data_IF_326228123055
#
_entry.id   IF_326228123055
#
_cell.length_a   1.000
_cell.length_b   1.000
_cell.length_c   1.000
_cell.angle_alpha   90.00
_cell.angle_beta   90.00
_cell.angle_gamma   90.00
#
_symmetry.space_group_name_H-M   'P 1'
#
loop_
_entity.id
_entity.type
_entity.pdbx_description
1 polymer ?
#
# COMPACT_ATOMS: atom_id res chain seq x y z
N UNK A 1 -51.06 -0.57 -5.31
CA UNK A 1 -49.99 -0.91 -5.13
C UNK A 1 -49.03 -1.51 -5.57
N UNK A 2 -48.93 0.07 -6.02
CA UNK A 2 -47.37 0.11 -6.88
C UNK A 2 -46.24 -0.02 -6.06
N UNK A 3 -46.48 -0.83 -4.54
CA UNK A 3 -45.23 -0.73 -3.97
C UNK A 3 -44.36 -1.84 -4.87
N UNK A 4 -44.64 -2.83 -6.01
CA UNK A 4 -43.68 -3.26 -6.18
C UNK A 4 -42.40 -2.57 -7.12
N UNK A 5 -42.88 -1.44 -7.88
CA UNK A 5 -41.70 -0.62 -8.29
C UNK A 5 -41.13 -0.75 -7.52
N UNK A 6 -40.83 -0.14 -6.09
CA UNK A 6 -40.16 -0.03 -5.62
C UNK A 6 -38.97 -0.92 -5.26
N UNK A 7 -39.33 -1.65 -5.61
CA UNK A 7 -38.35 -2.94 -5.21
C UNK A 7 -37.24 -3.06 -6.68
N UNK A 8 -38.04 -2.85 -7.54
CA UNK A 8 -36.91 -2.54 -8.32
C UNK A 8 -35.78 -1.86 -8.70
N UNK A 9 -36.29 -0.67 -8.36
CA UNK A 9 -34.96 0.25 -8.29
C UNK A 9 -33.72 0.18 -7.28
N UNK A 10 -34.18 -0.79 -6.38
CA UNK A 10 -33.27 -1.07 -5.78
C UNK A 10 -32.17 -2.18 -5.87
N UNK A 11 -32.93 -2.95 -7.11
CA UNK A 11 -32.07 -3.99 -7.25
C UNK A 11 -30.93 -3.09 -8.57
N UNK A 12 -31.68 -2.10 -9.20
CA UNK A 12 -31.05 -1.24 -10.26
C UNK A 12 -29.28 -0.89 -9.58
N UNK A 13 -29.71 -0.11 -7.76
CA UNK A 13 -28.72 0.40 -7.76
C UNK A 13 -27.22 -0.80 -7.43
N UNK A 14 -27.90 -1.55 -6.80
CA UNK A 14 -26.67 -2.68 -6.56
C UNK A 14 -25.68 -3.15 -7.76
N UNK A 15 -26.47 -2.94 -9.00
CA UNK A 15 -25.19 -3.33 -10.29
C UNK A 15 -24.24 -2.46 -10.15
N UNK A 16 -24.39 -1.08 -9.91
CA UNK A 16 -23.52 -0.35 -10.31
C UNK A 16 -22.21 -0.61 -9.37
N UNK A 17 -22.49 -1.26 -8.20
CA UNK A 17 -21.59 -0.85 -7.28
C UNK A 17 -20.31 -2.02 -7.64
N UNK A 18 -21.20 -2.94 -8.25
CA UNK A 18 -19.97 -4.13 -8.93
C UNK A 18 -18.63 -3.49 -9.63
N UNK A 19 -19.05 -2.76 -10.14
CA UNK A 19 -17.90 -1.86 -11.26
C UNK A 19 -16.53 -2.19 -11.03
N UNK A 20 -16.22 -1.60 -9.83
CA UNK A 20 -14.47 -1.25 -9.90
C UNK A 20 -13.82 -2.70 -8.92
N UNK A 21 -14.64 -4.00 -9.15
CA UNK A 21 -14.00 -4.90 -8.78
C UNK A 21 -12.78 -5.21 -9.63
N UNK A 22 -12.71 -4.82 -10.95
CA UNK A 22 -11.58 -5.26 -11.82
C UNK A 22 -10.49 -4.85 -11.85
N UNK A 23 -10.57 -3.38 -11.16
CA UNK A 23 -9.79 -2.50 -11.39
C UNK A 23 -8.64 -2.01 -10.11
N UNK A 24 -9.63 -2.66 -9.00
CA UNK A 24 -9.29 -2.45 -7.70
C UNK A 24 -8.12 -3.44 -6.85
N UNK A 25 -7.79 -4.21 -7.55
CA UNK A 25 -6.65 -5.16 -6.44
C UNK A 25 -5.23 -4.69 -6.16
N UNK A 26 -5.83 -4.46 -5.04
CA UNK A 26 -3.98 -3.60 -4.61
C UNK A 26 -2.82 -4.73 -4.75
N UNK A 27 -1.37 -4.89 -4.46
CA UNK A 27 -0.74 -5.49 -4.53
C UNK A 27 -0.09 -5.50 -3.11
N UNK A 28 -0.25 -6.64 -2.73
CA UNK A 28 -0.45 -6.60 -0.88
C UNK A 28 1.22 -7.54 -0.80
N UNK A 29 1.78 -6.76 0.32
CA UNK A 29 3.18 -7.39 0.77
C UNK A 29 3.41 -7.41 1.48
N UNK A 30 4.18 -8.14 2.43
CA UNK A 30 4.05 -8.55 4.06
C UNK A 30 5.41 -9.09 3.88
N UNK A 31 6.17 -8.26 4.89
CA UNK A 31 7.53 -8.30 5.58
C UNK A 31 7.31 -8.26 6.87
N UNK A 32 8.19 -9.66 7.53
CA UNK A 32 8.02 -10.04 8.62
C UNK A 32 9.98 -10.02 9.41
N UNK A 33 9.69 -10.04 10.50
CA UNK A 33 11.45 -10.51 10.93
C UNK A 33 11.02 -10.44 12.43
N UNK A 34 11.88 -11.12 13.62
CA UNK A 34 11.40 -11.39 14.63
C UNK A 34 11.47 -9.57 15.05
N UNK A 35 11.29 -8.28 14.97
CA UNK A 35 11.04 -7.40 15.20
C UNK A 35 9.99 -6.90 14.94
N UNK A 36 9.30 -7.43 13.83
CA UNK A 36 8.04 -6.51 13.52
C UNK A 36 7.78 -7.12 12.34
N UNK A 37 6.46 -6.82 11.96
CA UNK A 37 5.83 -7.23 11.00
C UNK A 37 5.15 -5.96 10.38
N UNK A 38 5.18 -5.61 9.08
CA UNK A 38 4.97 -4.63 8.28
C UNK A 38 3.71 -5.34 7.03
N UNK A 39 3.13 -4.70 6.79
CA UNK A 39 2.34 -4.77 5.58
C UNK A 39 2.09 -3.65 4.85
N UNK A 40 2.22 -3.95 3.51
CA UNK A 40 2.28 -2.56 2.17
C UNK A 40 1.42 -3.18 1.31
N UNK A 41 0.15 -2.21 1.44
CA UNK A 41 -0.66 -1.78 0.39
C UNK A 41 0.10 -1.12 -1.07
N UNK A 42 0.08 -1.49 -2.29
CA UNK A 42 0.69 -0.90 -3.01
C UNK A 42 -0.90 -0.91 -4.25
N UNK A 43 -1.49 0.65 -4.77
CA UNK A 43 -2.63 0.75 -5.46
C UNK A 43 -2.21 1.70 -6.32
N UNK A 44 -2.48 1.57 -8.02
CA UNK A 44 -2.98 0.02 -7.92
C UNK A 44 -1.81 -1.10 -8.37
N UNK A 45 -0.75 -0.85 -7.57
CA UNK A 45 0.27 -1.74 -8.12
C UNK A 45 0.79 -1.85 -9.65
N UNK A 46 0.89 -1.42 -10.95
CA UNK A 46 1.82 -1.19 -11.80
C UNK A 46 2.17 0.16 -12.15
N UNK A 47 2.74 -0.49 -13.32
CA UNK A 47 4.03 0.93 -13.92
C UNK A 47 2.52 2.48 -14.11
N UNK A 48 3.32 3.71 -13.79
CA UNK A 48 2.38 4.28 -13.34
C UNK A 48 3.10 5.37 -11.73
N UNK A 49 1.87 5.97 -11.21
CA UNK A 49 1.82 6.58 -10.41
C UNK A 49 1.13 5.65 -9.21
N UNK A 50 1.47 5.18 -8.10
CA UNK A 50 0.96 4.33 -7.34
C UNK A 50 0.88 4.86 -5.53
N UNK A 51 0.05 4.61 -4.91
CA UNK A 51 -0.06 4.71 -3.57
C UNK A 51 0.16 3.58 -2.56
N UNK A 52 0.93 3.87 -1.47
CA UNK A 52 1.42 3.20 -0.50
C UNK A 52 1.15 3.02 0.77
N UNK A 53 0.82 2.25 1.29
CA UNK A 53 0.03 2.49 2.68
C UNK A 53 0.59 1.65 3.67
N UNK A 54 1.08 1.80 4.31
CA UNK A 54 2.42 0.96 5.37
C UNK A 54 1.44 1.09 6.51
N UNK A 55 1.30 -0.52 6.97
CA UNK A 55 0.30 -0.78 8.54
C UNK A 55 1.66 -1.03 9.14
N UNK A 56 1.92 -0.54 10.11
CA UNK A 56 3.37 -0.89 11.38
C UNK A 56 3.07 -1.68 12.27
N UNK A 57 3.43 -2.76 12.40
CA UNK A 57 2.79 -3.72 13.46
C UNK A 57 4.23 -4.05 14.27
N UNK A 58 4.19 -4.41 15.69
CA UNK A 58 5.33 -5.13 16.71
C UNK A 58 4.75 -6.60 16.04
N UNK A 59 6.04 -7.45 16.07
CA UNK A 59 5.84 -8.71 16.01
C UNK A 59 4.94 -9.59 16.28
N UNK A 60 3.94 -9.16 17.74
CA UNK A 60 3.14 -9.49 17.87
C UNK A 60 1.73 -9.31 17.71
N UNK A 61 1.94 -8.62 15.81
CA UNK A 61 0.28 -8.11 15.50
C UNK A 61 -0.46 -6.77 15.90
N UNK A 62 0.41 -5.81 16.76
CA UNK A 62 -0.26 -4.64 17.68
C UNK A 62 0.49 -3.75 16.72
N UNK A 63 -0.09 -2.19 16.94
CA UNK A 63 0.13 -1.26 16.32
C UNK A 63 1.39 -0.63 16.65
N UNK A 64 2.30 -0.44 15.80
CA UNK A 64 3.90 -0.12 16.15
C UNK A 64 4.02 0.85 16.83
N UNK A 65 4.01 2.00 17.78
CA UNK A 65 3.72 3.21 17.96
C UNK A 65 5.36 3.94 17.17
N UNK A 66 4.76 4.70 16.46
CA UNK A 66 6.11 5.44 15.39
C UNK A 66 5.94 6.26 15.12
N UNK A 67 7.25 7.21 14.95
CA UNK A 67 7.12 9.04 15.47
C UNK A 67 7.23 8.90 13.61
N UNK A 68 8.53 8.64 13.12
CA UNK A 68 8.37 9.30 11.70
C UNK A 68 8.34 7.39 10.76
N UNK A 69 7.99 7.68 9.41
CA UNK A 69 8.38 6.28 8.41
C UNK A 69 8.76 6.77 6.95
N UNK A 70 9.53 6.06 6.45
CA UNK A 70 10.25 6.43 5.37
C UNK A 70 10.23 5.28 4.52
N UNK A 71 10.05 5.43 3.33
CA UNK A 71 9.97 4.61 2.31
C UNK A 71 10.77 4.54 1.11
N UNK A 72 11.70 4.15 1.02
CA UNK A 72 12.70 4.13 0.26
C UNK A 72 12.57 3.09 -1.66
N UNK A 73 12.91 3.30 -2.41
CA UNK A 73 12.29 2.33 -3.46
C UNK A 73 13.24 2.52 -4.44
N UNK A 74 14.06 1.25 -4.78
CA UNK A 74 14.93 1.17 -6.01
C UNK A 74 14.64 0.35 -7.32
N UNK A 75 15.17 0.65 -8.18
CA UNK A 75 14.65 -0.66 -9.53
C UNK A 75 16.41 -1.11 -9.70
N UNK A 76 16.86 -1.94 -9.10
CA UNK A 76 18.30 -2.81 -9.07
C UNK A 76 18.53 -2.59 -10.40
N UNK A 77 19.23 -2.41 -10.89
CA UNK A 77 19.93 -2.91 -12.78
C UNK A 77 19.33 -1.82 -13.77
N UNK A 78 18.48 -1.08 -13.52
CA UNK A 78 18.17 0.21 -14.17
C UNK A 78 18.28 1.17 -14.19
N UNK A 79 18.14 2.17 -14.84
CA UNK A 79 18.66 3.60 -14.46
C UNK A 79 17.51 4.65 -14.21
N UNK A 80 17.11 3.99 -13.12
CA UNK A 80 16.09 5.01 -12.29
C UNK A 80 16.31 5.16 -11.06
N UNK A 81 15.75 6.75 -10.74
CA UNK A 81 16.45 7.40 -9.73
C UNK A 81 16.29 6.61 -8.64
N UNK A 82 16.96 6.28 -7.46
CA UNK A 82 16.22 6.08 -6.15
C UNK A 82 15.23 6.81 -5.52
N UNK A 83 14.22 6.40 -4.89
CA UNK A 83 13.16 7.27 -4.12
C UNK A 83 13.20 7.21 -2.70
N UNK A 84 13.14 8.18 -2.15
CA UNK A 84 13.17 8.44 -0.45
C UNK A 84 12.11 9.42 -0.52
N UNK A 85 10.67 8.16 0.36
CA UNK A 85 9.82 9.82 0.37
C UNK A 85 9.00 9.28 2.02
N UNK A 86 8.52 10.34 2.63
CA UNK A 86 8.67 10.35 3.94
C UNK A 86 7.05 10.20 3.93
N UNK A 87 6.24 9.39 4.60
CA UNK A 87 4.91 8.60 5.04
C UNK A 87 4.19 9.29 6.02
N UNK A 88 3.10 9.57 5.93
CA UNK A 88 2.35 10.57 6.67
C UNK A 88 1.42 9.44 7.41
N UNK A 89 0.91 9.80 8.38
CA UNK A 89 0.22 9.06 9.31
C UNK A 89 -1.66 9.22 8.99
N UNK A 90 -2.14 8.75 8.73
CA UNK A 90 -3.34 8.79 7.98
C UNK A 90 -4.52 8.79 9.06
N UNK A 91 -5.52 9.47 9.26
CA UNK A 91 -6.72 9.07 10.25
C UNK A 91 -7.11 7.72 10.55
N UNK A 92 -7.00 6.78 9.46
CA UNK A 92 -7.39 5.36 9.92
C UNK A 92 -5.89 4.73 10.27
N UNK A 93 -5.19 5.42 11.13
CA UNK A 93 -3.79 4.97 11.88
C UNK A 93 -2.88 4.42 10.85
N UNK A 94 -2.84 4.66 9.44
CA UNK A 94 -1.72 3.24 8.73
C UNK A 94 -0.89 4.75 7.91
N UNK A 95 0.35 4.25 7.69
CA UNK A 95 0.85 5.75 7.06
C UNK A 95 1.03 5.79 5.29
N UNK A 96 0.62 6.44 4.89
CA UNK A 96 0.86 6.83 3.44
C UNK A 96 1.79 7.31 2.81
N UNK A 97 1.78 7.14 1.46
CA UNK A 97 2.90 7.71 0.92
C UNK A 97 1.91 7.88 -0.58
N UNK A 98 1.87 8.93 -0.98
CA UNK A 98 1.18 9.13 -2.28
C UNK A 98 1.78 9.67 -3.39
N UNK A 99 1.40 9.62 -4.77
CA UNK A 99 1.92 10.28 -5.91
C UNK A 99 3.13 9.33 -5.90
N UNK A 100 3.74 8.06 -5.97
CA UNK A 100 4.61 7.36 -6.04
C UNK A 100 4.91 6.79 -6.90
N UNK A 101 6.29 7.30 -7.78
CA UNK A 101 5.98 6.72 -9.20
C UNK A 101 6.93 5.94 -9.90
N UNK A 102 6.24 4.80 -10.61
CA UNK A 102 6.94 3.56 -10.05
C UNK A 102 7.23 3.77 -12.18
N UNK A 103 8.11 4.35 -12.51
CA UNK A 103 8.06 4.33 -14.04
C UNK A 103 8.56 3.24 -14.88
N UNK A 104 9.03 2.38 -14.52
CA UNK A 104 9.33 0.63 -15.00
C UNK A 104 8.87 -0.23 -14.31
N UNK A 105 8.50 -1.48 -15.25
CA UNK A 105 7.96 -2.60 -14.99
C UNK A 105 9.48 -3.34 -14.00
N UNK A 106 9.30 -4.48 -13.26
CA UNK A 106 10.23 -5.29 -13.20
C UNK A 106 10.30 -5.48 -11.42
N UNK A 107 11.16 -5.43 -10.79
CA UNK A 107 11.62 -6.35 -9.58
C UNK A 107 11.94 -5.06 -8.80
N UNK A 108 11.49 -4.23 -8.07
CA UNK A 108 11.76 -3.10 -7.11
C UNK A 108 12.18 -3.77 -5.95
N UNK A 109 13.06 -3.14 -5.13
CA UNK A 109 13.02 -2.92 -3.75
C UNK A 109 12.74 -1.94 -2.95
N UNK A 110 11.78 -2.48 -1.93
CA UNK A 110 11.75 -1.43 -0.60
C UNK A 110 12.41 -1.41 0.64
N UNK A 111 12.99 -0.07 1.11
CA UNK A 111 13.08 -0.62 2.42
C UNK A 111 12.32 0.46 3.30
N UNK A 112 11.84 0.31 4.14
CA UNK A 112 10.94 0.93 4.86
C UNK A 112 11.50 1.00 6.67
N UNK A 113 11.55 2.65 7.21
CA UNK A 113 12.32 2.89 8.42
C UNK A 113 11.55 3.22 9.33
N UNK A 114 11.04 3.03 10.46
CA UNK A 114 9.96 3.40 11.07
C UNK A 114 10.77 3.51 12.54
N UNK A 115 11.03 5.07 13.02
CA UNK A 115 11.12 5.25 14.23
C UNK A 115 10.46 5.76 15.11
N UNK A 116 11.10 4.96 16.22
CA UNK A 116 10.10 4.46 17.18
C UNK A 116 10.90 5.70 18.38
N UNK A 117 10.20 5.54 19.30
CA UNK A 117 11.05 6.35 20.55
C UNK A 117 12.33 6.20 21.06
N UNK A 118 12.52 4.75 20.85
CA UNK A 118 13.61 4.00 21.37
C UNK A 118 15.04 3.88 19.56
N UNK A 119 14.02 3.19 18.89
CA UNK A 119 14.90 3.18 17.89
C UNK A 119 14.61 2.93 16.70
N UNK A 120 15.52 2.94 15.50
CA UNK A 120 14.73 2.44 13.77
C UNK A 120 14.67 1.52 13.94
N UNK A 121 13.00 0.75 13.48
CA UNK A 121 13.50 -0.61 12.82
C UNK A 121 13.31 -0.36 11.41
N UNK A 122 14.11 -1.28 10.33
CA UNK A 122 14.38 -1.15 8.96
C UNK A 122 13.81 -2.41 8.70
N UNK A 123 12.88 -2.64 7.83
CA UNK A 123 12.49 -3.96 7.20
C UNK A 123 12.27 -3.62 5.62
N UNK A 124 13.03 -5.07 4.46
CA UNK A 124 13.37 -4.64 3.50
C UNK A 124 12.38 -5.72 2.77
N UNK A 125 12.01 -5.37 1.57
CA UNK A 125 11.57 -6.75 0.67
C UNK A 125 11.35 -6.18 -0.91
N UNK A 126 11.39 -7.44 -1.92
CA UNK A 126 11.03 -7.09 -2.90
C UNK A 126 9.17 -7.29 -3.44
N UNK A 127 9.20 -6.58 -4.32
CA UNK A 127 7.78 -6.96 -4.98
C UNK A 127 7.99 -6.53 -6.47
N UNK A 128 6.87 -7.43 -7.13
CA UNK A 128 7.03 -7.28 -8.40
C UNK A 128 5.83 -6.12 -9.30
N UNK A 129 6.61 -5.55 -10.07
CA UNK A 129 5.56 -4.39 -10.80
C UNK A 129 5.39 -4.83 -12.16
N UNK A 130 4.28 -5.14 -12.29
CA UNK A 130 4.13 -5.90 -14.10
C UNK A 130 4.12 -4.58 -14.87
N UNK A 131 4.05 -4.64 -16.12
CA UNK A 131 4.13 -4.20 -17.06
C UNK A 131 2.26 -3.46 -17.29
N UNK A 132 1.66 -4.24 -16.93
CA UNK A 132 0.38 -3.59 -17.03
C UNK A 132 -0.72 -4.61 -16.56
#
# INVERSE_FOLDING_TARGET
>A
MPRAAHASAFAALLALRSVPLWAATPLAVHIHSDKAMFQVLISPGTVGVDSFVLQLMTGEGTPLTTKEATLALTLPGESVEPQQRKAVLGADGYWHVDDVKLPRPGRWHMRIDAVTLFKTITLEDDFDVPAH
#
